data_IF_178871027320
#
_entry.id   IF_178871027320
#
_cell.length_a   1.000
_cell.length_b   1.000
_cell.length_c   1.000
_cell.angle_alpha   90.00
_cell.angle_beta   90.00
_cell.angle_gamma   90.00
#
_symmetry.space_group_name_H-M   'P 1'
#
loop_
_entity.id
_entity.type
_entity.pdbx_description
1 polymer ?
#
# COMPACT_ATOMS: atom_id res chain seq x y z
N UNK A 1 -10.26 1.18 -5.98
CA UNK A 1 -9.25 1.89 -6.08
C UNK A 1 -8.62 1.44 -7.41
N UNK A 2 -7.88 1.07 -7.45
CA UNK A 2 -6.76 0.41 -8.65
C UNK A 2 -5.88 0.05 -8.68
N UNK A 3 -5.48 -0.65 -7.73
CA UNK A 3 -4.30 -1.09 -7.21
C UNK A 3 -3.72 -2.54 -8.08
N UNK A 4 -2.45 -2.68 -8.11
CA UNK A 4 -1.74 -4.28 -8.93
C UNK A 4 -1.93 -5.49 -8.09
N UNK A 5 -1.43 -4.94 -6.99
CA UNK A 5 -1.13 -6.31 -5.96
C UNK A 5 -2.12 -5.13 -4.42
N UNK A 6 -2.13 -6.79 -3.90
CA UNK A 6 -2.74 -6.78 -2.20
C UNK A 6 -1.89 -7.34 -1.62
N UNK A 7 -1.02 -7.42 -0.76
CA UNK A 7 -0.09 -7.95 -0.11
C UNK A 7 -0.83 -7.70 1.46
N UNK A 8 -1.12 -8.80 1.92
CA UNK A 8 -1.63 -9.05 2.89
C UNK A 8 -1.05 -9.76 4.60
N UNK A 9 -0.84 -9.79 5.75
CA UNK A 9 0.04 -10.27 6.42
C UNK A 9 -0.93 -9.54 7.84
N UNK A 10 -0.89 -10.81 9.23
CA UNK A 10 -0.90 -10.54 10.46
C UNK A 10 -0.40 -9.70 11.00
N UNK A 11 -0.56 -8.42 10.75
CA UNK A 11 0.32 -7.39 11.54
C UNK A 11 0.27 -7.48 13.13
N UNK A 12 1.02 -7.20 14.23
CA UNK A 12 1.66 -7.59 15.71
C UNK A 12 0.34 -7.19 15.97
N UNK A 13 -1.03 -5.91 15.77
CA UNK A 13 -1.58 -5.29 16.33
C UNK A 13 -3.29 -6.41 16.36
N UNK A 14 -2.75 -6.95 15.30
CA UNK A 14 -4.31 -7.86 14.36
C UNK A 14 -4.95 -8.71 15.61
N UNK A 15 -5.99 -8.67 15.30
CA UNK A 15 -7.03 -9.80 16.25
C UNK A 15 -6.98 -11.14 15.56
N UNK A 16 -6.53 -11.00 13.65
CA UNK A 16 -6.53 -12.10 13.11
C UNK A 16 -4.66 -12.58 13.33
N UNK A 17 -4.58 -13.76 13.67
CA UNK A 17 -3.54 -14.54 13.48
C UNK A 17 -3.48 -15.61 12.29
N UNK A 18 -3.05 -15.86 11.83
CA UNK A 18 -2.63 -17.06 10.59
C UNK A 18 -2.03 -17.99 10.77
N UNK A 19 -2.45 -19.18 10.99
CA UNK A 19 -1.92 -20.60 10.28
C UNK A 19 -1.93 -20.94 8.85
N UNK A 20 -0.68 -21.99 8.29
CA UNK A 20 -0.54 -21.95 7.06
C UNK A 20 -1.74 -22.52 6.30
N UNK A 21 -2.85 -23.23 6.81
CA UNK A 21 -4.24 -23.77 6.79
C UNK A 21 -5.33 -22.22 6.26
N UNK A 22 -4.95 -21.62 7.46
CA UNK A 22 -5.57 -20.32 7.27
C UNK A 22 -5.03 -18.98 6.06
N UNK A 23 -3.34 -19.68 5.78
CA UNK A 23 -3.48 -18.24 4.72
C UNK A 23 -3.80 -18.51 3.55
N UNK A 24 -3.80 -19.97 3.09
CA UNK A 24 -4.37 -20.95 1.98
C UNK A 24 -6.02 -20.59 1.40
N UNK A 25 -6.98 -20.53 2.99
CA UNK A 25 -7.94 -20.49 3.14
C UNK A 25 -8.63 -18.78 2.61
N UNK A 26 -7.94 -18.06 3.64
CA UNK A 26 -7.44 -16.27 3.13
C UNK A 26 -7.37 -16.21 1.89
N UNK A 27 -6.44 -16.53 1.51
CA UNK A 27 -5.95 -16.16 -0.04
C UNK A 27 -7.13 -16.59 -0.98
N UNK A 28 -7.68 -17.47 -1.30
CA UNK A 28 -8.96 -18.30 -1.64
C UNK A 28 -9.99 -17.19 -1.81
N UNK A 29 -10.46 -17.20 -0.47
CA UNK A 29 -11.80 -15.83 -0.29
C UNK A 29 -10.81 -14.56 -0.82
N UNK A 30 -9.66 -14.17 -0.45
CA UNK A 30 -9.35 -12.78 -1.37
C UNK A 30 -9.53 -12.77 -2.71
N UNK A 31 -8.52 -13.62 -3.21
CA UNK A 31 -8.12 -14.13 -4.83
C UNK A 31 -10.12 -13.79 -5.30
N UNK A 32 -11.17 -15.13 -4.54
CA UNK A 32 -12.18 -14.70 -5.07
C UNK A 32 -13.16 -12.92 -5.40
N UNK A 33 -12.86 -12.61 -4.13
CA UNK A 33 -13.40 -11.00 -3.91
C UNK A 33 -12.72 -9.80 -4.82
N UNK A 34 -10.85 -10.07 -5.14
CA UNK A 34 -10.53 -9.10 -5.79
C UNK A 34 -10.75 -9.63 -7.93
N UNK A 35 -11.28 -11.15 -8.02
CA UNK A 35 -12.01 -11.40 -9.32
C UNK A 35 -13.12 -10.79 -9.28
N UNK A 36 -14.32 -10.54 -8.65
CA UNK A 36 -15.11 -10.42 -8.79
C UNK A 36 -15.41 -8.64 -8.85
N UNK A 37 -14.94 -7.97 -7.99
CA UNK A 37 -14.39 -6.93 -7.81
C UNK A 37 -13.53 -6.06 -9.61
N UNK A 38 -12.57 -7.42 -9.93
CA UNK A 38 -11.83 -6.41 -11.23
C UNK A 38 -13.08 -6.88 -12.44
N UNK A 39 -13.87 -7.72 -12.15
CA UNK A 39 -15.42 -7.49 -13.23
C UNK A 39 -16.42 -6.69 -13.01
N UNK A 40 -16.65 -6.31 -11.85
CA UNK A 40 -17.22 -4.88 -11.85
C UNK A 40 -17.09 -3.62 -12.13
N UNK A 41 -15.54 -3.62 -11.77
CA UNK A 41 -14.44 -2.40 -12.27
C UNK A 41 -14.03 -2.33 -13.79
N UNK A 42 -14.68 -3.38 -15.30
CA UNK A 42 -14.29 -3.98 -16.07
C UNK A 42 -12.05 -3.54 -16.71
N UNK A 43 -11.88 -4.10 -15.66
CA UNK A 43 -10.34 -4.32 -15.65
C UNK A 43 -10.26 -5.63 -16.63
N UNK A 44 -9.39 -5.08 -17.44
CA UNK A 44 -8.45 -5.98 -18.40
C UNK A 44 -7.44 -7.31 -17.27
N UNK A 45 -7.00 -6.44 -16.31
CA UNK A 45 -6.09 -7.12 -15.28
C UNK A 45 -6.30 -7.30 -14.09
N UNK A 46 -6.70 -8.50 -13.42
CA UNK A 46 -6.87 -8.48 -12.17
C UNK A 46 -5.11 -7.75 -11.03
N UNK A 47 -5.76 -7.03 -9.99
CA UNK A 47 -4.62 -7.74 -8.96
C UNK A 47 -3.82 -9.00 -8.39
N UNK A 48 -3.11 -8.95 -7.98
CA UNK A 48 -2.46 -10.32 -7.79
C UNK A 48 -2.81 -10.17 -5.69
N UNK A 49 -3.46 -11.14 -5.85
CA UNK A 49 -3.09 -11.25 -3.78
C UNK A 49 -2.11 -11.97 -3.65
N UNK A 50 -1.57 -11.55 -2.53
CA UNK A 50 -0.47 -12.28 -1.81
C UNK A 50 -1.17 -12.55 -0.39
N UNK A 51 -1.32 -13.33 0.14
CA UNK A 51 -1.17 -13.43 1.54
C UNK A 51 0.02 -14.40 2.34
N UNK A 52 0.30 -13.82 3.30
CA UNK A 52 1.38 -13.92 3.91
C UNK A 52 1.01 -14.57 5.50
N UNK A 53 1.36 -15.38 6.44
CA UNK A 53 1.81 -15.02 7.98
C UNK A 53 2.60 -15.05 8.96
N UNK A 54 3.48 -14.31 7.58
CA UNK A 54 5.00 -14.39 8.36
C UNK A 54 5.17 -12.09 7.57
N UNK A 55 5.85 -11.27 8.59
CA UNK A 55 6.04 -9.81 8.13
C UNK A 55 6.95 -9.92 6.80
N UNK A 56 7.98 -10.57 7.28
CA UNK A 56 8.98 -11.10 6.28
C UNK A 56 9.07 -11.11 5.32
N UNK A 57 7.55 -11.51 4.68
CA UNK A 57 7.86 -11.45 3.29
C UNK A 57 6.88 -10.20 2.88
N UNK A 58 6.34 -9.36 3.31
CA UNK A 58 5.78 -8.30 3.64
C UNK A 58 7.02 -6.96 3.44
N UNK A 59 8.29 -7.31 3.63
CA UNK A 59 9.18 -6.73 4.17
C UNK A 59 10.01 -6.75 2.89
N UNK A 60 10.31 -7.63 2.39
CA UNK A 60 10.42 -8.28 0.78
C UNK A 60 10.23 -7.12 -0.14
N UNK A 61 8.87 -7.18 -0.23
CA UNK A 61 7.81 -6.63 -1.09
C UNK A 61 8.50 -4.76 -1.04
N UNK A 62 8.46 -4.67 0.16
CA UNK A 62 8.55 -3.53 0.72
C UNK A 62 10.40 -2.82 0.15
N UNK A 63 11.35 -3.55 0.44
CA UNK A 63 12.51 -3.97 0.05
C UNK A 63 12.87 -3.60 -1.83
N UNK A 64 11.75 -3.65 -2.60
CA UNK A 64 11.77 -4.32 -4.05
C UNK A 64 11.16 -3.02 -4.31
N UNK A 65 10.23 -2.30 -3.57
CA UNK A 65 10.22 -0.83 -4.17
C UNK A 65 10.89 0.09 -4.26
N UNK A 66 10.35 0.97 -5.84
CA UNK A 66 10.97 2.20 -5.95
C UNK A 66 10.30 3.38 -5.02
N UNK A 67 9.27 3.36 -3.84
CA UNK A 67 9.09 4.00 -3.27
C UNK A 67 8.22 3.09 -2.34
N UNK A 68 8.34 3.33 -0.97
CA UNK A 68 7.54 2.66 0.06
C UNK A 68 7.05 3.83 1.34
N UNK A 69 5.92 3.64 1.48
CA UNK A 69 5.04 4.87 2.14
C UNK A 69 4.35 3.84 3.22
N UNK A 70 4.81 3.86 4.35
CA UNK A 70 4.03 3.56 5.85
C UNK A 70 2.77 4.71 6.34
N UNK A 71 1.90 4.25 5.76
CA UNK A 71 0.73 5.18 6.44
C UNK A 71 0.66 5.01 8.05
N UNK A 72 0.66 6.30 8.59
CA UNK A 72 0.74 6.21 10.15
C UNK A 72 0.55 7.20 10.78
N UNK A 73 -0.10 6.92 12.20
CA UNK A 73 -0.96 8.24 12.97
C UNK A 73 0.29 9.02 13.44
N UNK A 74 1.23 8.56 13.40
CA UNK A 74 2.20 9.60 14.39
C UNK A 74 3.46 10.02 13.31
N UNK A 75 3.61 10.46 12.28
CA UNK A 75 4.11 10.48 11.00
C UNK A 75 3.95 12.06 11.27
N UNK A 76 5.16 12.95 10.85
CA UNK A 76 5.19 14.14 10.62
C UNK A 76 5.00 15.05 9.77
N UNK A 77 5.37 13.84 8.15
CA UNK A 77 5.43 14.51 7.07
C UNK A 77 3.75 13.98 6.77
N UNK A 78 3.49 14.84 5.53
CA UNK A 78 2.03 14.71 5.00
C UNK A 78 2.52 13.62 3.52
N UNK A 79 1.17 12.78 3.29
CA UNK A 79 0.89 12.37 2.10
C UNK A 79 1.48 12.71 1.35
N UNK A 80 0.81 14.19 0.81
CA UNK A 80 1.15 15.20 0.16
C UNK A 80 2.14 15.71 -0.07
N UNK A 81 2.70 15.76 0.81
CA UNK A 81 4.31 16.25 0.64
C UNK A 81 5.61 15.53 0.06
N UNK A 82 5.11 13.38 0.12
CA UNK A 82 5.61 12.48 0.07
C UNK A 82 5.84 12.74 -1.67
N UNK A 83 4.20 12.20 -1.98
CA UNK A 83 3.87 12.44 -2.83
C UNK A 83 3.27 13.46 -3.54
N UNK A 84 3.78 14.48 -3.97
CA UNK A 84 2.92 16.00 -4.40
C UNK A 84 2.01 15.62 -6.28
N UNK A 85 0.90 16.20 -5.68
CA UNK A 85 0.29 16.10 -6.62
C UNK A 85 0.57 17.54 -7.65
N UNK A 86 1.51 17.79 -8.53
CA UNK A 86 2.22 18.45 -9.42
C UNK A 86 2.22 18.23 -11.13
N UNK A 87 1.74 18.65 -12.37
CA UNK A 87 2.00 18.19 -13.48
C UNK A 87 3.39 18.66 -13.62
N UNK A 88 4.14 18.68 -12.85
CA UNK A 88 5.84 19.33 -13.12
C UNK A 88 6.10 17.68 -12.26
N UNK A 89 6.31 16.69 -13.48
CA UNK A 89 7.07 15.32 -13.51
C UNK A 89 7.25 14.68 -12.16
N UNK A 90 7.17 13.37 -11.95
CA UNK A 90 7.99 12.40 -11.97
C UNK A 90 9.73 12.41 -11.27
N UNK A 91 9.99 13.58 -11.34
CA UNK A 91 11.48 14.50 -10.89
C UNK A 91 11.17 14.50 -9.76
N UNK A 92 10.13 15.00 -8.73
CA UNK A 92 10.57 15.06 -7.48
C UNK A 92 10.13 13.63 -6.61
N UNK A 93 9.59 12.74 -7.21
CA UNK A 93 9.61 11.57 -6.77
C UNK A 93 11.42 10.55 -6.96
N UNK A 94 11.74 9.88 -5.40
CA UNK A 94 12.71 9.44 -6.19
C UNK A 94 12.58 8.93 -7.70
N UNK A 95 14.25 8.79 -8.12
CA UNK A 95 14.31 8.79 -9.59
C UNK A 95 13.68 7.37 -10.03
N UNK A 96 13.96 6.33 -9.08
CA UNK A 96 13.28 5.26 -9.62
C UNK A 96 12.15 4.94 -9.61
N UNK A 97 11.22 6.00 -8.85
CA UNK A 97 9.27 5.78 -8.71
C UNK A 97 8.96 6.55 -9.28
N UNK A 98 9.46 7.56 -10.50
CA UNK A 98 9.26 8.02 -11.56
C UNK A 98 9.47 7.41 -13.18
N UNK A 99 10.19 6.02 -13.10
CA UNK A 99 10.25 5.14 -13.90
C UNK A 99 8.98 4.73 -14.43
N UNK A 100 8.23 4.12 -16.14
CA UNK A 100 7.14 3.21 -16.09
C UNK A 100 7.48 1.89 -15.22
N UNK A 101 8.87 1.30 -15.03
CA UNK A 101 8.43 0.32 -14.27
C UNK A 101 8.67 0.58 -12.67
N UNK A 102 8.23 1.78 -11.90
CA UNK A 102 8.46 1.94 -10.80
C UNK A 102 7.34 1.44 -9.93
N UNK A 103 7.88 0.69 -8.90
CA UNK A 103 6.93 0.15 -7.94
C UNK A 103 6.78 1.09 -6.93
N UNK A 104 5.45 1.58 -6.50
CA UNK A 104 5.14 2.15 -5.17
C UNK A 104 3.80 1.65 -4.12
N UNK A 105 4.50 1.28 -2.62
CA UNK A 105 3.60 0.50 -1.98
C UNK A 105 3.12 1.13 -1.12
N UNK A 106 1.60 1.07 -0.68
CA UNK A 106 1.20 1.83 0.57
C UNK A 106 1.23 0.56 1.44
N UNK A 107 1.78 0.65 2.54
CA UNK A 107 1.95 0.19 3.67
C UNK A 107 0.54 0.51 4.62
N UNK A 108 -0.37 0.26 5.19
CA UNK A 108 -1.59 0.18 5.68
C UNK A 108 -1.86 -0.58 6.82
N UNK A 109 -1.57 0.00 8.12
CA UNK A 109 -1.73 -0.66 9.53
C UNK A 109 -3.26 -1.32 9.83
N UNK A 110 -3.71 -2.44 11.20
CA UNK A 110 -4.75 -2.89 11.07
C UNK A 110 -5.30 -1.53 12.20
N UNK A 111 -6.53 -1.37 12.66
CA UNK A 111 -7.18 -1.04 13.57
C UNK A 111 -6.33 -0.50 15.09
N UNK A 112 -5.61 -1.17 15.23
CA UNK A 112 -4.83 -1.48 16.38
C UNK A 112 -3.06 -0.37 16.10
N UNK A 113 -3.13 0.20 14.63
CA UNK A 113 -1.88 0.97 14.64
C UNK A 113 -1.00 -0.27 14.23
N UNK A 114 0.18 0.13 13.90
CA UNK A 114 1.56 -0.66 14.07
C UNK A 114 2.17 -0.29 15.67
N UNK A 115 3.59 -1.10 15.98
CA UNK A 115 4.05 -1.29 17.28
C UNK A 115 5.17 -0.35 16.56
N UNK A 116 5.89 -0.36 17.60
CA UNK A 116 6.94 0.56 17.14
C UNK A 116 8.46 -0.07 16.29
N UNK A 117 8.36 -1.72 16.92
CA UNK A 117 9.13 -2.63 16.12
C UNK A 117 8.77 -2.64 14.88
N UNK A 118 7.38 -2.42 14.22
CA UNK A 118 6.99 -2.73 13.22
C UNK A 118 7.11 -1.84 12.42
N UNK A 119 7.28 -0.46 12.96
CA UNK A 119 7.35 0.82 12.31
C UNK A 119 9.02 1.25 12.00
N UNK A 120 9.78 0.48 12.91
CA UNK A 120 11.29 0.53 12.93
C UNK A 120 11.67 -0.07 11.79
N UNK A 121 11.08 -1.71 11.58
CA UNK A 121 11.62 -2.49 10.58
C UNK A 121 10.65 -2.09 9.17
N UNK A 122 10.46 -1.19 9.24
CA UNK A 122 9.48 -0.93 7.80
C UNK A 122 10.77 0.56 7.42
N UNK A 123 10.98 1.47 8.22
CA UNK A 123 11.50 2.60 8.22
C UNK A 123 13.39 1.79 7.68
N UNK A 124 13.62 1.15 8.41
CA UNK A 124 14.89 -0.06 8.15
C UNK A 124 14.99 0.02 6.82
N UNK A 125 14.25 -0.66 5.80
CA UNK A 125 13.90 -1.33 4.12
C UNK A 125 13.57 -0.09 3.55
N UNK A 126 13.68 1.14 4.13
CA UNK A 126 13.65 2.42 3.08
C UNK A 126 11.75 3.17 3.00
N UNK A 127 11.04 2.21 4.13
CA UNK A 127 9.84 2.92 3.90
C UNK A 127 9.84 4.47 4.45
N UNK A 128 8.83 5.29 3.87
CA UNK A 128 9.13 6.61 4.17
C UNK A 128 7.72 6.87 4.97
N UNK A 129 7.62 7.51 6.09
CA UNK A 129 6.56 7.84 7.15
C UNK A 129 5.82 8.53 7.14
N UNK A 130 4.58 8.40 6.47
CA UNK A 130 3.54 9.73 6.08
C UNK A 130 2.02 9.73 7.03
N UNK A 131 1.60 10.47 7.11
CA UNK A 131 0.19 10.77 7.92
C UNK A 131 -0.69 11.59 6.61
N UNK A 132 -2.20 11.31 6.62
CA UNK A 132 -3.20 11.92 5.80
C UNK A 132 -4.07 12.57 6.40
N UNK A 133 -3.37 13.92 6.38
CA UNK A 133 -4.22 15.30 7.09
C UNK A 133 -3.87 14.96 8.81
N UNK A 134 -4.59 15.82 9.50
CA UNK A 134 -4.72 15.97 11.50
C UNK A 134 -5.42 14.62 11.66
N UNK A 135 -6.92 14.33 11.12
CA UNK A 135 -7.57 12.82 11.67
C UNK A 135 -6.96 11.72 11.08
N UNK A 136 -7.49 10.82 12.09
CA UNK A 136 -6.93 9.46 11.61
C UNK A 136 -8.05 8.89 11.35
N UNK A 137 -7.20 8.15 10.12
CA UNK A 137 -8.44 7.46 9.16
C UNK A 137 -8.45 6.06 9.35
N UNK A 138 -10.16 5.62 9.31
CA UNK A 138 -10.14 4.15 9.61
C UNK A 138 -8.78 3.48 8.24
N UNK A 139 -8.39 2.01 9.03
CA UNK A 139 -7.59 1.61 8.03
C UNK A 139 -8.41 1.00 6.17
N UNK A 140 -9.73 0.88 6.34
CA UNK A 140 -9.72 0.71 5.10
C UNK A 140 -10.26 2.28 4.28
N UNK A 141 -10.69 2.99 4.70
CA UNK A 141 -10.44 4.34 4.22
C UNK A 141 -9.18 5.09 3.78
N UNK A 142 -8.14 4.87 4.88
CA UNK A 142 -6.83 5.28 4.62
C UNK A 142 -6.43 4.39 3.35
N UNK A 143 -6.65 3.36 3.56
CA UNK A 143 -6.24 2.78 1.99
C UNK A 143 -6.50 3.00 0.56
N UNK A 144 -7.84 3.37 0.52
CA UNK A 144 -8.89 3.48 -0.63
C UNK A 144 -8.21 5.00 -1.33
N UNK A 145 -8.35 5.97 0.17
CA UNK A 145 -8.24 7.29 -0.33
C UNK A 145 -6.69 7.61 -0.67
N UNK A 146 -5.73 7.13 0.40
CA UNK A 146 -4.37 6.86 -0.18
C UNK A 146 -3.89 6.50 -1.50
N UNK A 147 -4.12 5.59 -2.19
CA UNK A 147 -4.09 5.04 -3.60
C UNK A 147 -4.68 6.05 -4.29
N UNK A 148 -6.41 6.62 -4.35
CA UNK A 148 -6.75 7.55 -4.89
C UNK A 148 -5.85 8.70 -5.70
N UNK A 149 -5.29 9.61 -3.91
CA UNK A 149 -4.21 10.25 -3.90
C UNK A 149 -2.98 10.04 -5.13
N UNK A 150 -2.71 8.84 -4.68
CA UNK A 150 -1.37 8.72 -5.52
C UNK A 150 -1.26 8.27 -7.13
N UNK A 151 -2.73 7.54 -6.94
CA UNK A 151 -2.64 7.54 -8.82
C UNK A 151 -3.03 8.80 -8.92
N UNK A 152 -3.53 9.71 -8.78
CA UNK A 152 -3.63 11.25 -9.12
C UNK A 152 -2.54 12.18 -9.36
N UNK A 153 -1.88 11.70 -8.07
CA UNK A 153 -0.13 12.62 -8.42
C UNK A 153 0.53 12.38 -9.22
N UNK A 154 0.87 10.32 -9.49
CA UNK A 154 1.94 10.04 -10.37
C UNK A 154 1.28 10.23 -11.86
N UNK A 155 0.23 10.65 -12.21
CA UNK A 155 -0.40 10.92 -13.78
C UNK A 155 -0.71 9.59 -13.84
N UNK A 156 -0.78 8.16 -12.70
CA UNK A 156 -1.77 7.13 -13.23
C UNK A 156 -2.68 7.32 -14.27
N UNK A 157 -3.78 8.43 -13.24
CA UNK A 157 -4.91 8.52 -14.19
C UNK A 157 -4.81 9.95 -15.31
N UNK A 158 -3.92 10.48 -15.39
CA UNK A 158 -4.19 11.28 -16.67
C UNK A 158 -4.92 10.31 -17.78
N UNK A 159 -5.27 11.03 -18.40
CA UNK A 159 -6.02 10.69 -19.59
C UNK A 159 -4.93 11.16 -20.81
N UNK A 160 -4.21 9.96 -21.53
CA UNK A 160 -3.50 10.51 -22.51
C UNK A 160 -4.45 10.58 -23.93
N UNK A 161 -4.18 11.80 -24.27
CA UNK A 161 -4.62 12.24 -25.45
C UNK A 161 -4.30 11.09 -26.92
#
# INVERSE_FOLDING_TARGET
AGADRIAVWPASRSIVRMTDDQVLKTHAKFDRRVFEASKQARRSRRPLVQISGQQEDVIRVVQGASLAILLEESATQNLADVVPATETRTADLPEAAGSENAQLVLIVGPEGGFSDAERTQFREVGAVSARMGPDVLRASTAATVALGWVMGATGRWSMSD
#
